data_IF_767301220882
#
_entry.id   IF_767301220882
#
_cell.length_a   1.000
_cell.length_b   1.000
_cell.length_c   1.000
_cell.angle_alpha   90.00
_cell.angle_beta   90.00
_cell.angle_gamma   90.00
#
_symmetry.space_group_name_H-M   'P 1'
#
loop_
_entity.id
_entity.type
_entity.pdbx_description
1 polymer ?
#
# COMPACT_ATOMS: atom_id res chain seq x y z
N UNK A 1 64.15 -29.39 13.87
CA UNK A 1 62.63 -30.29 14.12
C UNK A 1 62.02 -29.73 12.30
N UNK A 2 62.52 -30.48 11.71
CA UNK A 2 61.41 -31.14 10.82
C UNK A 2 60.36 -30.29 10.38
N UNK A 3 60.47 -29.61 8.89
CA UNK A 3 60.16 -30.10 7.56
C UNK A 3 58.00 -30.38 7.62
N UNK A 4 57.65 -29.52 7.33
CA UNK A 4 57.01 -29.62 5.66
C UNK A 4 55.57 -28.61 5.80
N UNK A 5 55.65 -28.39 4.44
CA UNK A 5 55.57 -28.59 3.04
C UNK A 5 54.65 -27.91 2.14
N UNK A 6 55.09 -26.82 1.48
CA UNK A 6 54.22 -26.73 0.16
C UNK A 6 53.39 -27.81 -0.55
N UNK A 7 52.56 -27.90 -1.13
CA UNK A 7 51.74 -29.15 -1.56
C UNK A 7 50.65 -27.81 -2.75
N UNK A 8 50.95 -28.08 -3.89
CA UNK A 8 50.35 -27.27 -5.69
C UNK A 8 48.92 -28.40 -5.57
N UNK A 9 48.76 -28.12 -7.18
CA UNK A 9 47.91 -29.21 -7.89
C UNK A 9 46.50 -29.92 -6.96
N UNK A 10 45.66 -29.91 -8.20
CA UNK A 10 45.57 -29.98 -9.14
C UNK A 10 44.17 -30.21 -9.83
N UNK A 11 43.72 -29.71 -11.04
CA UNK A 11 42.62 -29.81 -11.99
C UNK A 11 41.14 -30.21 -11.65
N UNK A 12 40.05 -30.08 -12.29
CA UNK A 12 38.94 -30.63 -13.35
C UNK A 12 37.68 -30.03 -14.01
N UNK A 13 38.15 -29.70 -14.74
CA UNK A 13 36.60 -29.32 -15.97
C UNK A 13 35.27 -29.14 -15.40
N UNK A 14 34.71 -28.61 -15.80
CA UNK A 14 33.95 -28.18 -16.82
C UNK A 14 33.73 -26.55 -17.92
N UNK A 15 33.85 -27.03 -19.07
CA UNK A 15 33.64 -25.40 -19.62
C UNK A 15 32.95 -26.37 -21.15
N UNK A 16 31.78 -26.58 -21.57
CA UNK A 16 30.81 -26.26 -22.43
C UNK A 16 29.24 -25.33 -22.37
N UNK A 17 29.04 -24.22 -22.75
CA UNK A 17 28.39 -24.07 -24.10
C UNK A 17 28.69 -23.73 -25.37
N UNK A 18 29.22 -24.70 -26.14
CA UNK A 18 28.98 -24.62 -27.22
C UNK A 18 27.81 -24.30 -27.97
N UNK A 19 28.00 -23.14 -29.08
CA UNK A 19 27.68 -22.72 -30.15
C UNK A 19 25.94 -23.00 -30.37
N UNK A 20 25.39 -21.91 -31.11
CA UNK A 20 25.37 -22.09 -32.44
C UNK A 20 25.68 -20.44 -32.85
N UNK A 21 26.22 -20.40 -33.77
CA UNK A 21 26.51 -19.38 -34.95
C UNK A 21 25.37 -19.30 -35.41
N UNK A 22 24.60 -17.93 -35.71
CA UNK A 22 23.80 -17.90 -36.84
C UNK A 22 24.39 -16.69 -38.11
N UNK A 23 25.67 -16.88 -38.56
CA UNK A 23 25.97 -16.14 -39.83
C UNK A 23 24.88 -15.97 -40.62
N UNK A 24 24.77 -14.69 -41.25
CA UNK A 24 23.59 -14.08 -42.00
C UNK A 24 23.65 -15.13 -43.24
N UNK A 25 22.14 -15.85 -44.20
CA UNK A 25 21.95 -15.41 -44.96
C UNK A 25 20.99 -14.81 -45.11
N UNK A 26 20.38 -13.90 -46.34
CA UNK A 26 19.45 -13.34 -46.45
C UNK A 26 18.48 -14.34 -47.74
N UNK A 27 17.46 -14.99 -47.02
CA UNK A 27 16.83 -16.33 -47.63
C UNK A 27 15.71 -15.07 -47.42
N UNK A 28 15.24 -14.66 -49.04
CA UNK A 28 14.21 -13.78 -50.06
C UNK A 28 13.02 -14.82 -49.89
N UNK A 29 12.36 -15.35 -48.55
CA UNK A 29 10.86 -16.04 -48.58
C UNK A 29 9.94 -15.12 -49.17
N UNK A 30 9.96 -14.81 -50.93
CA UNK A 30 8.74 -14.43 -51.26
C UNK A 30 7.43 -14.85 -50.92
N UNK A 31 6.42 -15.19 -49.78
CA UNK A 31 5.63 -15.08 -49.46
C UNK A 31 4.43 -14.51 -50.56
N UNK A 32 3.96 -14.89 -51.43
CA UNK A 32 3.53 -14.61 -52.69
C UNK A 32 2.04 -14.24 -51.85
N UNK A 33 1.51 -13.07 -51.18
CA UNK A 33 0.44 -12.45 -51.06
C UNK A 33 -0.54 -12.59 -51.51
N UNK A 34 -1.24 -13.98 -52.36
CA UNK A 34 -2.63 -14.26 -52.69
C UNK A 34 -3.16 -14.19 -51.64
N UNK A 35 -4.87 -13.35 -51.50
CA UNK A 35 -5.05 -12.67 -51.17
C UNK A 35 -6.70 -13.63 -51.11
N UNK A 36 -6.80 -14.42 -49.77
CA UNK A 36 -7.91 -14.72 -49.68
C UNK A 36 -8.49 -14.92 -48.04
N UNK A 37 -9.65 -14.51 -47.03
CA UNK A 37 -10.07 -15.04 -46.12
C UNK A 37 -9.24 -14.97 -44.75
N UNK A 38 -9.85 -13.86 -44.14
CA UNK A 38 -10.71 -13.70 -43.02
C UNK A 38 -9.78 -15.06 -41.44
N UNK A 39 -8.07 -15.46 -41.34
CA UNK A 39 -8.03 -16.15 -40.59
C UNK A 39 -8.79 -15.31 -39.16
N UNK A 40 -9.77 -15.79 -38.61
CA UNK A 40 -10.38 -15.99 -37.07
C UNK A 40 -9.05 -16.25 -36.27
N UNK A 41 -8.71 -14.91 -36.03
CA UNK A 41 -7.74 -14.80 -34.87
C UNK A 41 -8.16 -16.34 -33.81
N UNK A 42 -7.57 -16.96 -33.80
CA UNK A 42 -8.59 -17.99 -32.99
C UNK A 42 -8.21 -17.66 -31.29
N UNK A 43 -9.58 -17.52 -30.66
CA UNK A 43 -9.16 -17.25 -29.10
C UNK A 43 -9.19 -18.03 -28.38
N UNK A 44 -7.41 -18.54 -28.16
CA UNK A 44 -7.03 -19.71 -27.77
C UNK A 44 -6.02 -18.95 -26.58
N UNK A 45 -6.00 -18.25 -26.29
CA UNK A 45 -5.58 -17.70 -24.93
C UNK A 45 -6.88 -18.15 -23.73
N UNK A 46 -6.71 -19.39 -23.07
CA UNK A 46 -7.47 -19.67 -21.97
C UNK A 46 -8.14 -18.47 -21.68
N UNK A 47 -9.84 -18.68 -21.41
CA UNK A 47 -10.48 -17.64 -20.30
C UNK A 47 -9.35 -17.51 -18.69
N UNK A 48 -8.98 -17.36 -18.32
CA UNK A 48 -8.07 -16.85 -17.02
C UNK A 48 -9.12 -16.27 -16.33
N UNK A 49 -9.73 -16.82 -15.25
CA UNK A 49 -11.22 -16.80 -14.59
C UNK A 49 -10.81 -15.52 -13.74
N UNK A 50 -11.16 -14.14 -14.32
CA UNK A 50 -11.40 -12.85 -13.48
C UNK A 50 -12.73 -12.40 -12.89
N UNK A 51 -12.77 -11.54 -12.30
CA UNK A 51 -14.36 -10.94 -11.68
C UNK A 51 -14.04 -9.68 -11.43
N UNK A 52 -14.79 -8.99 -12.35
CA UNK A 52 -14.37 -7.24 -12.38
C UNK A 52 -15.46 -6.81 -11.07
N UNK A 53 -14.80 -6.47 -9.57
CA UNK A 53 -15.24 -5.97 -8.94
C UNK A 53 -15.67 -4.15 -9.15
N UNK A 54 -16.61 -3.65 -8.72
CA UNK A 54 -17.20 -2.47 -8.67
C UNK A 54 -16.08 -1.52 -7.63
N UNK A 55 -15.71 -0.43 -7.59
CA UNK A 55 -15.65 0.57 -6.29
C UNK A 55 -16.37 0.25 -5.20
N UNK A 56 -17.51 0.03 -4.90
CA UNK A 56 -18.27 -0.08 -3.83
C UNK A 56 -18.11 -1.10 -3.16
N UNK A 57 -17.38 -2.70 -4.25
CA UNK A 57 -17.32 -3.87 -3.72
C UNK A 57 -15.84 -3.85 -2.65
N UNK A 58 -14.88 -3.08 -3.40
CA UNK A 58 -13.59 -3.33 -3.37
C UNK A 58 -13.61 -2.05 -1.62
N UNK A 59 -14.64 -0.81 -1.81
CA UNK A 59 -14.71 -0.16 -0.25
C UNK A 59 -14.98 -1.22 0.89
N UNK A 60 -15.97 -2.13 0.61
CA UNK A 60 -16.34 -2.56 1.50
C UNK A 60 -15.81 -3.70 1.71
N UNK A 61 -15.06 -4.58 1.02
CA UNK A 61 -13.74 -5.30 1.21
C UNK A 61 -12.73 -4.91 2.27
N UNK A 62 -12.05 -3.50 1.72
CA UNK A 62 -11.79 -2.52 2.34
C UNK A 62 -12.03 -2.30 4.32
N UNK A 63 -13.36 -2.03 4.43
CA UNK A 63 -14.06 -1.66 5.37
C UNK A 63 -13.81 -2.70 6.28
N UNK A 64 -14.26 -3.93 6.27
CA UNK A 64 -14.79 -5.80 6.58
C UNK A 64 -13.00 -5.83 6.94
N UNK A 65 -11.98 -5.44 6.02
CA UNK A 65 -10.76 -5.30 6.90
C UNK A 65 -10.68 -5.40 8.10
N UNK A 66 -10.33 -3.72 7.98
CA UNK A 66 -10.69 -2.89 8.93
C UNK A 66 -11.42 -3.04 10.22
N UNK A 67 -12.58 -3.38 10.10
CA UNK A 67 -13.36 -3.85 11.33
C UNK A 67 -12.74 -5.53 11.78
N UNK A 68 -12.53 -6.67 11.13
CA UNK A 68 -12.01 -7.73 11.84
C UNK A 68 -10.58 -7.03 12.73
N UNK A 69 -9.90 -6.52 12.04
CA UNK A 69 -8.74 -5.67 12.69
C UNK A 69 -9.24 -5.27 13.83
N UNK A 70 -9.87 -4.16 13.82
CA UNK A 70 -10.29 -3.31 15.20
C UNK A 70 -11.41 -3.88 16.07
N UNK A 71 -11.57 -5.15 15.76
CA UNK A 71 -12.08 -6.04 16.57
C UNK A 71 -11.37 -6.84 18.10
N UNK A 72 -9.87 -6.23 17.72
CA UNK A 72 -8.81 -6.74 18.31
C UNK A 72 -8.24 -5.35 18.96
N UNK A 73 -8.10 -4.52 18.40
CA UNK A 73 -6.99 -3.41 18.51
C UNK A 73 -7.88 -1.96 19.28
N UNK A 74 -9.32 -2.06 18.63
CA UNK A 74 -9.65 -1.09 19.33
C UNK A 74 -9.26 0.56 19.05
N UNK A 75 -9.06 0.50 17.83
CA UNK A 75 -8.62 1.91 18.04
C UNK A 75 -9.54 2.66 16.58
N UNK A 76 -9.20 4.20 16.58
CA UNK A 76 -10.24 4.52 15.02
C UNK A 76 -10.24 4.30 13.68
N UNK A 77 -11.20 3.77 13.52
CA UNK A 77 -10.97 3.03 11.71
C UNK A 77 -10.31 3.54 10.60
N UNK A 78 -10.62 4.87 11.25
CA UNK A 78 -9.35 5.79 9.99
C UNK A 78 -7.99 5.81 10.67
N UNK A 79 -7.70 5.53 11.87
CA UNK A 79 -5.95 5.17 11.97
C UNK A 79 -6.00 3.39 11.93
N UNK A 80 -6.60 3.18 12.10
CA UNK A 80 -6.47 1.95 11.80
C UNK A 80 -6.03 1.37 10.19
N UNK A 81 -7.59 2.03 9.47
CA UNK A 81 -6.79 1.94 7.76
C UNK A 81 -5.50 2.74 7.49
N UNK A 82 -5.20 3.65 7.97
CA UNK A 82 -3.19 4.62 7.84
C UNK A 82 -2.42 3.59 8.20
N UNK A 83 -2.86 2.40 9.33
CA UNK A 83 -1.65 1.86 9.77
C UNK A 83 -1.42 0.47 9.31
N UNK A 84 -2.88 0.02 8.40
CA UNK A 84 -2.91 -1.10 8.08
C UNK A 84 -2.36 -0.69 6.12
N UNK A 85 -2.50 0.27 5.67
CA UNK A 85 -1.81 0.70 4.56
C UNK A 85 -0.07 0.47 4.54
N UNK A 86 0.50 1.27 5.65
CA UNK A 86 1.77 1.19 6.02
C UNK A 86 2.50 0.24 5.76
N UNK A 87 1.75 -1.00 6.41
CA UNK A 87 2.02 -2.64 6.24
C UNK A 87 1.44 -2.80 5.23
N UNK A 88 1.05 -2.39 4.49
CA UNK A 88 0.64 -2.84 2.79
C UNK A 88 -0.59 -4.46 2.45
N UNK A 89 -1.47 -4.03 4.25
CA UNK A 89 -2.63 -4.90 4.59
C UNK A 89 -2.26 -5.91 4.70
N UNK A 90 -0.74 -6.16 5.15
CA UNK A 90 -0.18 -7.36 6.00
C UNK A 90 -1.13 -7.16 7.64
N UNK A 91 -2.03 -7.91 8.20
CA UNK A 91 -2.71 -8.16 9.61
C UNK A 91 -1.65 -8.95 10.13
N UNK A 92 -0.85 -9.76 9.67
CA UNK A 92 -0.20 -10.20 10.88
C UNK A 92 1.21 -9.45 11.49
N UNK A 93 1.91 -8.78 10.61
CA UNK A 93 2.90 -7.78 10.14
C UNK A 93 2.36 -6.77 11.40
N UNK A 94 0.83 -6.57 10.76
CA UNK A 94 0.65 -4.99 11.89
C UNK A 94 0.40 -6.07 13.62
N UNK A 95 -0.21 -6.66 13.44
CA UNK A 95 -0.55 -7.10 15.05
C UNK A 95 0.63 -7.32 15.97
N UNK A 96 2.07 -8.33 15.22
CA UNK A 96 3.50 -8.32 15.84
C UNK A 96 3.75 -7.03 16.13
N UNK A 97 3.63 -6.21 15.20
CA UNK A 97 4.32 -4.78 15.62
C UNK A 97 3.68 -3.97 16.92
N UNK A 98 2.53 -4.11 16.60
CA UNK A 98 1.24 -3.63 17.58
C UNK A 98 1.37 -4.15 19.14
N UNK A 99 1.91 -5.21 19.37
CA UNK A 99 2.15 -5.57 20.38
C UNK A 99 3.51 -6.36 21.06
N UNK A 100 4.19 -5.94 19.96
CA UNK A 100 5.46 -6.67 20.69
C UNK A 100 6.36 -5.54 20.62
N UNK A 101 6.12 -4.52 19.82
CA UNK A 101 6.89 -3.40 19.23
C UNK A 101 6.85 -1.98 20.05
N UNK A 102 7.25 -0.95 20.20
CA UNK A 102 7.33 0.51 20.55
C UNK A 102 5.87 1.20 19.65
N UNK A 103 4.73 1.38 20.20
CA UNK A 103 3.56 1.66 19.30
C UNK A 103 4.16 3.28 19.54
N UNK A 104 4.53 3.97 20.14
CA UNK A 104 4.34 5.38 19.80
C UNK A 104 5.24 5.77 18.31
N UNK A 105 6.71 4.67 18.17
CA UNK A 105 7.61 4.89 16.68
C UNK A 105 6.42 4.24 15.74
N UNK A 106 5.72 3.60 16.09
CA UNK A 106 4.89 2.94 15.14
C UNK A 106 4.09 3.85 14.21
N UNK A 107 3.58 4.63 15.52
CA UNK A 107 2.19 5.80 15.18
C UNK A 107 3.13 7.20 14.28
N UNK A 108 4.63 7.15 14.83
CA UNK A 108 5.09 8.05 14.23
C UNK A 108 5.92 7.78 13.39
N UNK A 109 6.41 6.86 12.71
CA UNK A 109 6.58 6.21 11.40
C UNK A 109 5.24 6.32 10.45
N UNK A 110 3.79 5.71 10.86
CA UNK A 110 2.66 5.95 10.04
C UNK A 110 2.51 7.43 9.77
N UNK A 111 2.97 8.42 10.49
CA UNK A 111 2.63 9.95 10.71
C UNK A 111 0.83 9.83 11.12
N UNK A 112 0.54 8.87 11.91
CA UNK A 112 -0.19 8.90 13.05
C UNK A 112 -0.70 9.33 14.08
N UNK A 113 -1.49 10.22 14.87
CA UNK A 113 -1.37 10.44 16.06
C UNK A 113 -2.02 8.93 17.19
N UNK A 114 -0.85 8.49 17.97
CA UNK A 114 -1.65 8.13 18.84
C UNK A 114 -2.43 7.73 19.43
N UNK A 115 -3.64 7.47 19.43
CA UNK A 115 -5.16 7.80 20.06
C UNK A 115 -5.07 7.65 21.10
N UNK A 116 -4.16 6.68 21.39
CA UNK A 116 -4.50 6.23 23.18
C UNK A 116 -3.82 7.49 24.03
N UNK A 117 -2.78 8.88 23.73
CA UNK A 117 -2.66 10.02 23.96
C UNK A 117 -3.42 10.82 24.40
N UNK A 118 -3.66 11.10 25.78
CA UNK A 118 -4.69 12.20 25.89
C UNK A 118 -4.71 13.30 25.14
N UNK A 119 -5.53 13.46 23.87
CA UNK A 119 -5.20 15.04 23.53
C UNK A 119 -5.81 15.87 24.45
N UNK A 120 -5.53 17.26 24.71
CA UNK A 120 -5.67 17.76 25.16
C UNK A 120 -6.99 18.68 24.72
N UNK A 121 -8.68 18.45 25.38
CA UNK A 121 -9.58 19.09 24.63
C UNK A 121 -9.20 20.35 24.81
N UNK A 122 -9.07 20.83 23.26
CA UNK A 122 -9.01 22.86 23.53
C UNK A 122 -10.53 22.80 24.14
N UNK A 123 -10.47 23.93 25.08
CA UNK A 123 -12.07 24.40 25.85
C UNK A 123 -11.92 24.71 25.03
N UNK A 124 -13.79 24.74 24.05
CA UNK A 124 -14.34 25.31 23.68
C UNK A 124 -14.65 26.75 24.00
N UNK A 125 -14.33 27.65 23.33
CA UNK A 125 -14.91 29.00 23.78
C UNK A 125 -16.08 29.16 24.03
N UNK A 126 -16.58 30.23 25.36
CA UNK A 126 -18.14 30.26 25.40
C UNK A 126 -18.82 30.71 24.50
N UNK A 127 -20.32 29.78 24.30
CA UNK A 127 -20.55 30.08 22.84
C UNK A 127 -21.50 31.32 23.41
N UNK A 128 -21.61 32.52 22.66
CA UNK A 128 -22.53 33.61 22.11
C UNK A 128 -23.63 33.17 22.00
N UNK A 129 -24.89 33.04 22.57
CA UNK A 129 -26.28 32.17 22.36
C UNK A 129 -27.03 33.06 20.85
N UNK A 130 -26.60 33.22 20.24
CA UNK A 130 -27.04 34.14 19.04
C UNK A 130 -27.08 32.97 17.54
N UNK A 131 -27.22 31.71 18.21
CA UNK A 131 -27.08 30.40 17.45
C UNK A 131 -26.38 31.05 15.79
N UNK A 132 -25.70 32.30 15.70
CA UNK A 132 -25.19 31.81 14.45
C UNK A 132 -23.27 31.85 15.16
N UNK A 133 -22.37 31.90 14.02
CA UNK A 133 -21.03 31.36 14.63
C UNK A 133 -20.47 32.39 12.77
N UNK A 134 -18.99 32.88 13.05
CA UNK A 134 -18.16 33.14 12.32
C UNK A 134 -17.52 32.16 11.29
N UNK A 135 -17.45 31.87 10.59
CA UNK A 135 -16.30 31.19 9.45
C UNK A 135 -15.09 31.45 9.29
N UNK A 136 -14.20 30.77 10.09
CA UNK A 136 -12.57 31.29 9.94
C UNK A 136 -11.98 31.05 7.99
N UNK A 137 -12.60 30.24 8.02
CA UNK A 137 -12.08 30.06 6.28
C UNK A 137 -12.91 31.02 5.51
N UNK A 138 -13.94 31.58 5.01
CA UNK A 138 -14.47 32.28 4.25
C UNK A 138 -15.02 33.64 5.13
N UNK A 139 -15.35 33.71 6.36
CA UNK A 139 -15.77 35.32 7.28
C UNK A 139 -16.86 35.31 6.76
N UNK A 140 -17.62 34.37 6.69
CA UNK A 140 -19.29 34.83 6.69
C UNK A 140 -20.08 34.34 7.79
N UNK A 141 -20.58 34.74 8.35
CA UNK A 141 -21.71 34.69 9.59
C UNK A 141 -22.86 33.38 8.78
N UNK A 142 -22.86 32.31 9.24
CA UNK A 142 -23.73 30.87 9.26
C UNK A 142 -24.30 30.81 10.51
N UNK A 143 -25.52 30.27 10.41
CA UNK A 143 -25.90 29.66 11.31
C UNK A 143 -25.54 28.07 11.87
N UNK A 144 -25.01 28.22 13.01
CA UNK A 144 -24.70 27.01 13.64
C UNK A 144 -24.73 25.54 13.26
N UNK A 145 -26.05 25.02 12.80
CA UNK A 145 -26.34 23.53 11.79
C UNK A 145 -25.70 23.69 10.74
N UNK A 146 -24.96 24.41 9.75
CA UNK A 146 -24.43 24.69 8.87
C UNK A 146 -22.93 24.70 8.91
N UNK A 147 -22.30 24.25 10.51
CA UNK A 147 -20.75 24.66 10.70
C UNK A 147 -20.61 22.90 11.32
N UNK A 148 -19.68 22.58 11.01
CA UNK A 148 -19.50 21.31 10.71
C UNK A 148 -17.54 21.32 11.23
N UNK A 149 -17.35 20.46 12.39
CA UNK A 149 -16.35 20.38 13.06
C UNK A 149 -15.56 18.74 12.83
N UNK A 150 -14.62 18.81 12.16
CA UNK A 150 -13.94 17.22 12.72
C UNK A 150 -13.35 17.52 13.86
N UNK A 151 -13.33 15.87 14.50
CA UNK A 151 -12.80 16.04 15.91
C UNK A 151 -11.21 16.15 15.38
N UNK A 152 -10.93 17.12 15.78
CA UNK A 152 -9.04 17.29 15.74
C UNK A 152 -8.49 16.25 16.06
N UNK A 153 -8.36 14.60 15.90
CA UNK A 153 -7.26 13.85 16.43
C UNK A 153 -5.67 14.33 15.40
N UNK A 154 -5.92 14.88 14.37
CA UNK A 154 -4.89 15.12 13.47
C UNK A 154 -4.45 16.64 13.44
N UNK A 155 -3.09 17.01 13.43
CA UNK A 155 -2.63 18.25 13.96
C UNK A 155 -2.21 19.19 14.84
N UNK A 156 -0.84 18.29 15.55
CA UNK A 156 0.03 18.49 16.11
C UNK A 156 1.64 18.07 16.33
N UNK A 157 1.56 17.49 14.86
CA UNK A 157 3.16 16.71 14.63
C UNK A 157 3.39 17.74 13.51
N UNK A 158 2.98 19.43 12.93
CA UNK A 158 3.58 20.05 12.18
C UNK A 158 4.55 21.32 12.67
N UNK A 159 4.69 21.41 14.66
CA UNK A 159 5.41 22.52 15.06
C UNK A 159 6.06 21.93 16.11
N UNK A 160 7.20 20.94 16.15
CA UNK A 160 8.39 20.68 17.31
C UNK A 160 9.09 20.50 16.17
#
# INVERSE_FOLDING_TARGET
MKRRHEEEEETLYDDVDSGNESSGDDVDFAMEVESNSTRERQPEADEYPFEVLSTEEIVQHMIDCIKEVNSVVEIPATTTRILLNHFKWDKEKFMERFYDGNQDQLFAEARVVNPFKKQHIISKPKQNSSGTEECEICYMVLPVPMMTGLNVVIVSVLNA
#
